data_IF_028973019220
#
_entry.id   IF_028973019220
#
_cell.length_a   1.000
_cell.length_b   1.000
_cell.length_c   1.000
_cell.angle_alpha   90.00
_cell.angle_beta   90.00
_cell.angle_gamma   90.00
#
_symmetry.space_group_name_H-M   'P 1'
#
loop_
_entity.id
_entity.type
_entity.pdbx_description
1 polymer ?
#
# COMPACT_ATOMS: atom_id res chain seq x y z
N UNK A 1 -1.78 10.54 13.30
CA UNK A 1 -0.51 11.25 12.22
C UNK A 1 0.92 10.76 12.50
N UNK A 2 1.66 10.63 14.13
CA UNK A 2 2.96 9.78 14.29
C UNK A 2 3.26 8.97 13.32
N UNK A 3 2.35 7.84 13.41
CA UNK A 3 2.85 6.64 12.75
C UNK A 3 2.67 6.79 10.84
N UNK A 4 2.22 7.56 10.13
CA UNK A 4 2.02 7.93 9.00
C UNK A 4 2.73 8.77 8.73
N UNK A 5 3.77 9.64 9.29
CA UNK A 5 4.22 10.76 9.25
C UNK A 5 5.94 9.66 9.36
N UNK A 6 6.28 8.73 10.42
CA UNK A 6 7.39 8.36 10.98
C UNK A 6 7.35 7.10 9.38
N UNK A 7 6.37 6.19 8.93
CA UNK A 7 6.23 5.71 7.56
C UNK A 7 7.32 6.13 6.44
N UNK A 8 6.45 7.49 6.41
CA UNK A 8 6.79 9.07 5.62
C UNK A 8 8.40 9.19 5.26
N UNK A 9 8.89 9.00 6.45
CA UNK A 9 10.58 9.46 6.85
C UNK A 9 11.28 8.05 6.74
N UNK A 10 10.78 7.31 6.73
CA UNK A 10 11.56 5.76 6.84
C UNK A 10 11.73 5.66 5.16
N UNK A 11 10.41 6.06 4.60
CA UNK A 11 10.96 5.30 3.02
C UNK A 11 11.31 6.28 2.40
N UNK A 12 11.50 8.16 2.81
CA UNK A 12 12.73 8.84 2.19
C UNK A 12 13.62 8.76 1.96
N UNK A 13 14.05 8.13 3.76
CA UNK A 13 15.78 8.29 4.08
C UNK A 13 16.06 6.41 3.52
N UNK A 14 15.35 5.70 2.95
CA UNK A 14 15.57 4.23 2.37
C UNK A 14 16.67 4.29 1.21
N UNK A 15 17.15 3.88 1.53
CA UNK A 15 18.46 3.72 -0.10
C UNK A 15 17.64 2.51 -0.45
N UNK A 16 17.19 2.26 -1.65
CA UNK A 16 16.61 1.31 -2.52
C UNK A 16 16.71 0.95 -3.93
N UNK A 17 17.36 -0.34 -3.96
CA UNK A 17 17.75 -0.56 -5.85
C UNK A 17 16.81 -1.58 -5.92
N UNK A 18 16.65 -2.63 -6.53
CA UNK A 18 16.20 -3.76 -7.75
C UNK A 18 17.09 -5.08 -7.40
N UNK A 19 18.24 -4.70 -6.43
CA UNK A 19 19.07 -5.83 -6.12
C UNK A 19 17.96 -7.26 -5.27
N UNK A 20 17.13 -6.62 -4.59
CA UNK A 20 16.19 -8.29 -4.16
C UNK A 20 15.15 -8.40 -4.95
N UNK A 21 14.85 -8.01 -6.22
CA UNK A 21 13.35 -8.38 -6.85
C UNK A 21 13.92 -9.78 -7.21
N UNK A 22 15.00 -10.52 -7.52
CA UNK A 22 15.40 -11.65 -7.67
C UNK A 22 15.58 -12.71 -6.28
N UNK A 23 15.42 -12.30 -4.92
CA UNK A 23 15.43 -12.60 -4.16
C UNK A 23 14.05 -13.12 -3.50
N UNK A 24 14.01 -14.47 -2.89
CA UNK A 24 12.85 -15.21 -2.66
C UNK A 24 12.22 -14.78 -1.19
N UNK A 25 11.49 -14.09 -0.78
CA UNK A 25 10.35 -13.95 0.75
C UNK A 25 9.56 -15.09 1.04
N UNK A 26 9.80 -15.56 2.07
CA UNK A 26 8.82 -16.33 2.84
C UNK A 26 8.03 -15.43 3.56
N UNK A 27 6.30 -16.07 3.35
CA UNK A 27 5.98 -15.35 4.51
C UNK A 27 4.88 -16.73 4.89
N UNK A 28 4.25 -16.20 6.23
CA UNK A 28 4.12 -17.06 7.41
C UNK A 28 2.69 -16.87 7.42
N UNK A 29 1.64 -17.69 6.68
CA UNK A 29 0.31 -17.38 7.02
C UNK A 29 -0.44 -18.14 7.99
N UNK A 30 0.25 -18.85 9.25
CA UNK A 30 -0.20 -19.00 10.59
C UNK A 30 -0.42 -20.60 10.37
N UNK A 31 -0.55 -20.70 11.45
CA UNK A 31 -1.09 -22.71 11.39
C UNK A 31 0.01 -23.37 10.57
N UNK A 32 1.42 -23.39 10.79
CA UNK A 32 2.34 -24.03 9.82
C UNK A 32 2.52 -24.04 8.56
N UNK A 33 1.21 -22.79 7.87
CA UNK A 33 1.37 -22.53 6.48
C UNK A 33 2.65 -21.43 6.26
N UNK A 34 2.70 -21.52 4.56
CA UNK A 34 3.75 -20.17 4.29
C UNK A 34 3.75 -20.05 2.97
N UNK A 35 4.20 -19.37 2.11
CA UNK A 35 4.13 -19.31 0.79
C UNK A 35 5.36 -18.23 0.62
N UNK A 36 6.19 -18.52 -0.54
CA UNK A 36 7.45 -18.52 -0.96
C UNK A 36 7.36 -17.44 -2.28
N UNK A 37 7.61 -16.39 -2.04
CA UNK A 37 7.15 -15.39 -3.47
C UNK A 37 8.59 -14.44 -3.74
N UNK A 38 8.81 -14.90 -5.08
CA UNK A 38 10.15 -13.79 -5.91
C UNK A 38 9.80 -12.53 -5.45
N UNK A 39 10.33 -11.54 -5.27
CA UNK A 39 10.01 -9.99 -4.72
C UNK A 39 8.97 -9.48 -6.27
N UNK A 40 8.95 -9.47 -7.32
CA UNK A 40 8.07 -9.20 -8.34
C UNK A 40 6.56 -9.81 -8.04
N UNK A 41 6.53 -11.09 -7.42
CA UNK A 41 5.42 -11.78 -6.77
C UNK A 41 4.65 -11.42 -6.00
N UNK A 42 6.24 -11.00 -4.75
CA UNK A 42 5.53 -10.45 -3.74
C UNK A 42 4.97 -8.71 -3.67
N UNK A 43 5.38 -8.25 -4.81
CA UNK A 43 5.18 -6.57 -4.96
C UNK A 43 3.72 -6.60 -5.58
N UNK A 44 4.07 -7.44 -6.78
CA UNK A 44 2.63 -6.93 -7.49
C UNK A 44 1.03 -8.03 -6.75
N UNK A 45 1.29 -9.01 -6.28
CA UNK A 45 0.77 -9.90 -6.23
C UNK A 45 0.00 -9.87 -4.60
N UNK A 46 1.15 -9.90 -3.57
CA UNK A 46 0.63 -9.84 -1.82
C UNK A 46 0.72 -8.45 -1.73
N UNK A 47 1.74 -7.53 -1.92
CA UNK A 47 1.93 -6.06 -0.75
C UNK A 47 0.83 -5.00 -1.53
N UNK A 48 0.99 -4.83 -2.93
CA UNK A 48 0.18 -4.31 -3.63
C UNK A 48 -1.32 -4.02 -3.40
N UNK A 49 -1.88 -5.41 -3.73
CA UNK A 49 -3.43 -5.86 -3.05
C UNK A 49 -3.59 -5.57 -1.42
N UNK A 50 -2.85 -5.85 -0.66
CA UNK A 50 -3.02 -5.87 0.87
C UNK A 50 -2.83 -4.37 1.06
N UNK A 51 -2.15 -3.61 0.70
CA UNK A 51 -2.08 -1.91 1.22
C UNK A 51 -3.24 -1.81 0.39
N UNK A 52 -3.89 -1.96 -0.42
CA UNK A 52 -4.91 -0.76 -0.95
C UNK A 52 -6.14 -1.41 -0.73
N UNK A 53 -6.41 -2.86 0.13
CA UNK A 53 -7.65 -3.39 0.66
C UNK A 53 -7.47 -2.78 1.83
N UNK A 54 -6.26 -2.22 3.00
CA UNK A 54 -6.09 -1.80 4.18
C UNK A 54 -6.53 -0.25 4.01
N UNK A 55 -5.63 0.49 2.87
CA UNK A 55 -6.84 1.81 2.66
C UNK A 55 -7.80 2.00 2.59
N UNK A 56 -8.73 1.24 1.35
CA UNK A 56 -9.91 1.23 1.15
C UNK A 56 -10.78 1.12 2.27
N UNK A 57 -10.71 -0.17 2.61
CA UNK A 57 -11.07 -0.29 3.56
C UNK A 57 -11.67 1.08 5.42
N UNK A 58 -10.31 1.69 5.73
CA UNK A 58 -10.32 2.76 6.03
C UNK A 58 -11.14 3.71 5.58
N UNK A 59 -10.96 3.94 4.45
CA UNK A 59 -11.62 4.91 3.84
C UNK A 59 -13.12 4.58 3.99
N UNK A 60 -14.31 3.49 3.65
CA UNK A 60 -14.82 3.07 3.77
C UNK A 60 -15.52 2.98 5.16
N UNK A 61 -14.67 2.50 6.28
CA UNK A 61 -14.98 2.79 7.56
C UNK A 61 -15.29 4.16 7.90
N UNK A 62 -14.78 5.47 7.97
CA UNK A 62 -14.51 6.63 7.86
C UNK A 62 -15.70 7.50 7.26
N UNK A 63 -15.79 6.60 5.90
CA UNK A 63 -16.94 7.30 5.11
C UNK A 63 -18.83 6.96 5.80
N UNK A 64 -18.54 5.63 6.40
CA UNK A 64 -20.12 4.86 6.92
C UNK A 64 -19.99 5.72 8.27
N UNK A 65 -19.16 6.12 9.04
CA UNK A 65 -19.34 7.07 10.07
C UNK A 65 -19.68 8.30 9.96
N UNK A 66 -19.73 8.39 8.84
CA UNK A 66 -20.71 10.18 8.29
C UNK A 66 -19.27 10.94 8.53
N UNK A 67 -17.75 11.07 8.12
CA UNK A 67 -17.09 11.51 7.37
C UNK A 67 -17.52 12.19 6.53
N UNK A 68 -17.29 13.51 6.21
CA UNK A 68 -17.34 14.05 4.43
C UNK A 68 -16.46 13.40 3.28
N UNK A 69 -16.42 12.30 3.17
CA UNK A 69 -14.94 11.96 2.31
C UNK A 69 -15.83 11.45 1.14
N UNK A 70 -14.83 11.56 0.06
CA UNK A 70 -15.50 11.65 -1.13
C UNK A 70 -14.66 10.17 -2.54
N UNK A 71 -14.81 9.76 -3.37
CA UNK A 71 -14.35 9.39 -4.48
C UNK A 71 -12.96 10.18 -4.72
N UNK A 72 -13.50 11.37 -5.20
CA UNK A 72 -11.92 12.11 -5.60
C UNK A 72 -10.98 12.22 -4.27
N UNK A 73 -11.51 12.07 -3.15
CA UNK A 73 -10.52 12.35 -2.05
C UNK A 73 -9.67 11.36 -1.88
N UNK A 74 -10.42 9.97 -2.18
CA UNK A 74 -9.09 8.58 -2.32
C UNK A 74 -8.67 8.52 -3.55
N UNK A 75 -9.08 9.59 -4.74
CA UNK A 75 -8.27 9.50 -6.11
C UNK A 75 -7.75 10.91 -6.58
N UNK A 76 -7.37 11.28 -5.29
CA UNK A 76 -6.43 12.75 -5.33
C UNK A 76 -4.39 12.42 -5.82
N UNK A 77 -4.26 11.28 -5.75
CA UNK A 77 -3.44 10.78 -6.46
C UNK A 77 -2.97 11.14 -8.25
N UNK A 78 -4.59 11.30 -8.35
CA UNK A 78 -4.44 11.32 -10.08
C UNK A 78 -4.54 13.27 -10.21
N UNK A 79 -4.43 13.88 -8.95
CA UNK A 79 -4.54 15.58 -9.45
C UNK A 79 -3.59 15.86 -9.76
N UNK A 80 -2.26 15.36 -10.40
CA UNK A 80 -1.26 16.27 -11.11
C UNK A 80 -1.51 16.12 -12.49
N UNK A 81 -2.19 14.39 -12.84
CA UNK A 81 -2.40 14.13 -14.08
C UNK A 81 -4.04 14.74 -14.88
N UNK A 82 -4.61 15.44 -13.74
CA UNK A 82 -6.24 16.34 -14.53
C UNK A 82 -5.29 17.44 -15.68
N UNK A 83 -6.29 17.16 -16.52
CA UNK A 83 -6.01 17.82 -17.87
C UNK A 83 -7.70 18.68 -17.75
N UNK A 84 -7.72 20.54 -18.11
CA UNK A 84 -8.89 20.89 -18.01
C UNK A 84 -9.09 20.81 -19.80
N UNK A 85 -10.25 20.64 -20.03
CA UNK A 85 -10.38 20.57 -21.62
C UNK A 85 -11.09 22.68 -22.32
#
# INVERSE_FOLDING_TARGET
MVHINNTKQLLLAAQCDDSKISEVTRIELGQGSYIDLPGTLYINDFLIPNFYFHMVTAYDILRHKGLDISKPDYMLHLASLVKQA
#
